data_IF_284006733603
#
_entry.id   IF_284006733603
#
_cell.length_a   1.000
_cell.length_b   1.000
_cell.length_c   1.000
_cell.angle_alpha   90.00
_cell.angle_beta   90.00
_cell.angle_gamma   90.00
#
_symmetry.space_group_name_H-M   'P 1'
#
loop_
_entity.id
_entity.type
_entity.pdbx_description
1 polymer ?
#
# COMPACT_ATOMS: atom_id res chain seq x y z
N UNK A 1 -15.17 -9.80 -18.02
CA UNK A 1 -16.15 -8.09 -17.46
C UNK A 1 -17.12 -8.36 -16.99
N UNK A 2 -17.61 -9.55 -16.23
CA UNK A 2 -19.07 -9.34 -15.92
C UNK A 2 -19.29 -9.60 -14.43
N UNK A 3 -17.67 -9.59 -13.58
CA UNK A 3 -17.71 -9.52 -12.42
C UNK A 3 -18.24 -7.92 -11.45
N UNK A 4 -19.09 -8.57 -10.60
CA UNK A 4 -19.95 -7.71 -9.57
C UNK A 4 -19.71 -7.75 -8.10
N UNK A 5 -19.73 -7.05 -7.71
CA UNK A 5 -19.71 -6.65 -5.97
C UNK A 5 -21.35 -6.15 -5.92
N UNK A 6 -21.74 -6.50 -4.44
CA UNK A 6 -22.73 -6.25 -3.88
C UNK A 6 -23.03 -4.77 -3.38
N UNK A 7 -23.21 -3.67 -3.65
CA UNK A 7 -23.74 -2.62 -3.03
C UNK A 7 -23.94 -2.60 -1.41
N UNK A 8 -23.60 -3.99 -0.97
CA UNK A 8 -24.01 -4.10 0.27
C UNK A 8 -22.75 -4.78 0.70
N UNK A 9 -21.85 -4.54 0.34
CA UNK A 9 -20.20 -4.83 0.34
C UNK A 9 -19.71 -3.97 1.44
N UNK A 10 -18.99 -5.01 2.36
CA UNK A 10 -18.45 -4.01 3.88
C UNK A 10 -17.65 -3.10 3.23
N UNK A 11 -16.80 -3.73 2.35
CA UNK A 11 -15.54 -3.02 1.63
C UNK A 11 -16.02 -1.44 0.69
N UNK A 12 -17.17 -1.57 -0.18
CA UNK A 12 -17.78 -0.64 -0.61
C UNK A 12 -18.94 0.73 0.30
N UNK A 13 -19.20 -0.43 1.27
CA UNK A 13 -20.16 1.04 2.34
C UNK A 13 -19.42 1.70 3.10
N UNK A 14 -17.98 0.55 3.69
CA UNK A 14 -17.43 1.33 4.90
C UNK A 14 -16.07 1.35 5.01
N UNK A 15 -14.98 0.90 4.11
CA UNK A 15 -13.81 0.56 3.63
C UNK A 15 -13.38 -0.14 4.83
N UNK A 16 -14.08 -1.41 5.09
CA UNK A 16 -14.04 -2.53 5.97
C UNK A 16 -13.53 -3.74 5.17
N UNK A 17 -12.02 -3.62 4.84
CA UNK A 17 -11.62 -4.82 4.02
C UNK A 17 -9.64 -4.30 4.14
N UNK A 18 -9.17 -5.24 3.89
CA UNK A 18 -8.01 -5.52 3.18
C UNK A 18 -7.13 -5.92 2.06
N UNK A 19 -5.98 -5.11 1.09
CA UNK A 19 -6.21 -5.18 0.09
C UNK A 19 -4.28 -5.34 -0.21
N UNK A 20 -4.02 -5.82 -1.28
CA UNK A 20 -2.56 -6.42 -1.88
C UNK A 20 -2.59 -6.04 -3.10
N UNK A 21 -1.42 -4.87 -3.56
CA UNK A 21 -0.97 -4.76 -4.95
C UNK A 21 0.13 -5.29 -5.27
N UNK A 22 0.41 -6.41 -6.39
CA UNK A 22 1.29 -7.31 -6.43
C UNK A 22 1.61 -7.13 -8.03
N UNK A 23 2.76 -7.08 -8.71
CA UNK A 23 3.68 -6.65 -9.13
C UNK A 23 3.97 -7.76 -10.38
N UNK A 24 3.63 -8.55 -11.72
CA UNK A 24 4.18 -9.23 -12.68
C UNK A 24 5.51 -8.71 -13.40
N UNK A 25 6.32 -9.31 -13.32
CA UNK A 25 7.39 -9.47 -14.19
C UNK A 25 8.38 -10.63 -14.99
N UNK A 26 8.47 -10.59 -15.81
CA UNK A 26 8.72 -11.87 -16.75
C UNK A 26 8.19 -13.17 -15.95
N UNK A 27 6.67 -13.29 -16.14
CA UNK A 27 5.95 -14.16 -15.40
C UNK A 27 6.21 -14.67 -14.47
N UNK A 28 6.62 -13.79 -13.02
CA UNK A 28 7.09 -13.77 -11.65
C UNK A 28 6.31 -13.31 -11.19
N UNK A 29 5.77 -12.95 -10.40
CA UNK A 29 4.76 -12.48 -8.98
C UNK A 29 6.00 -12.01 -8.16
N UNK A 30 5.68 -10.70 -8.16
CA UNK A 30 7.04 -10.34 -7.27
C UNK A 30 6.78 -10.17 -5.77
N UNK A 31 7.63 -10.74 -4.78
CA UNK A 31 7.56 -10.93 -3.60
C UNK A 31 6.02 -11.35 -3.10
N UNK A 32 5.77 -12.69 -3.59
CA UNK A 32 4.13 -13.00 -3.99
C UNK A 32 4.09 -13.41 -2.11
N UNK A 33 4.47 -13.74 -1.66
CA UNK A 33 4.70 -14.57 -0.47
C UNK A 33 4.88 -13.66 0.86
N UNK A 34 5.32 -12.65 0.99
CA UNK A 34 5.36 -11.60 1.03
C UNK A 34 4.09 -10.75 1.08
N UNK A 35 4.03 -10.28 0.06
CA UNK A 35 2.40 -10.12 0.15
C UNK A 35 0.80 -10.64 0.90
N UNK A 36 1.39 -12.55 0.72
CA UNK A 36 0.66 -13.08 1.15
C UNK A 36 0.18 -13.18 2.50
N UNK A 37 1.49 -13.14 3.18
CA UNK A 37 1.60 -13.02 4.78
C UNK A 37 1.13 -11.85 5.06
N UNK A 38 1.59 -10.46 4.66
CA UNK A 38 0.91 -9.15 4.92
C UNK A 38 -0.55 -9.28 4.74
N UNK A 39 -1.58 -9.60 3.65
CA UNK A 39 -2.60 -9.53 3.30
C UNK A 39 -3.41 -10.50 4.81
N UNK A 40 -2.43 -11.78 5.28
CA UNK A 40 -3.46 -12.53 6.29
C UNK A 40 -3.29 -11.90 7.49
N UNK A 41 -1.97 -11.47 7.79
CA UNK A 41 -1.65 -10.24 8.85
C UNK A 41 -3.12 -9.20 9.08
N UNK A 42 -2.92 -8.60 7.93
CA UNK A 42 -3.91 -7.29 8.05
C UNK A 42 -5.26 -7.85 8.05
N UNK A 43 -5.72 -8.84 7.72
CA UNK A 43 -6.98 -9.58 7.49
C UNK A 43 -7.24 -10.12 9.35
N UNK A 44 -6.11 -10.76 9.66
CA UNK A 44 -6.24 -10.92 11.37
C UNK A 44 -6.38 -9.97 12.68
N UNK A 45 -5.63 -8.64 11.99
CA UNK A 45 -5.23 -7.57 12.69
C UNK A 45 -7.22 -7.08 12.97
N UNK A 46 -7.86 -7.31 11.65
CA UNK A 46 -9.45 -6.79 11.92
C UNK A 46 -10.18 -7.76 11.98
N UNK A 47 -10.06 -8.91 12.41
CA UNK A 47 -10.89 -9.85 12.88
C UNK A 47 -11.47 -10.59 11.87
N UNK A 48 -10.98 -10.26 10.38
CA UNK A 48 -11.35 -10.95 9.24
C UNK A 48 -10.75 -12.49 9.13
N UNK A 49 -11.34 -13.68 9.33
CA UNK A 49 -11.15 -14.71 8.96
C UNK A 49 -11.05 -14.95 7.37
N UNK A 50 -9.91 -15.76 6.99
CA UNK A 50 -9.97 -16.11 5.62
C UNK A 50 -9.74 -17.64 5.48
N UNK A 51 -10.82 -18.06 4.97
CA UNK A 51 -11.05 -19.62 4.98
C UNK A 51 -10.06 -20.10 3.89
N UNK A 52 -9.88 -19.48 3.28
CA UNK A 52 -8.97 -19.99 1.96
C UNK A 52 -7.46 -19.97 2.14
N UNK A 53 -6.79 -20.87 1.84
CA UNK A 53 -5.43 -21.37 2.31
C UNK A 53 -4.77 -20.45 1.42
N UNK A 54 -3.48 -20.14 1.79
CA UNK A 54 -2.33 -19.14 0.77
C UNK A 54 -2.08 -19.93 -0.74
N UNK A 55 -2.00 -21.33 -0.83
CA UNK A 55 -2.74 -21.89 -2.29
C UNK A 55 -2.97 -21.91 -3.07
N UNK A 56 -4.31 -21.89 -2.59
CA UNK A 56 -6.03 -21.25 -2.89
C UNK A 56 -6.21 -19.81 -3.76
N UNK A 57 -5.19 -19.03 -2.89
CA UNK A 57 -5.01 -17.59 -3.56
C UNK A 57 -4.35 -17.31 -4.66
N UNK A 58 -3.11 -18.37 -4.38
CA UNK A 58 -2.11 -18.41 -5.58
C UNK A 58 -2.47 -19.12 -6.83
N UNK A 59 -3.53 -20.05 -6.13
CA UNK A 59 -4.02 -20.83 -7.87
C UNK A 59 -5.19 -19.83 -8.39
N UNK A 60 -5.73 -19.05 -7.45
CA UNK A 60 -6.71 -18.18 -8.49
C UNK A 60 -5.86 -17.08 -9.23
N UNK A 61 -4.55 -16.45 -8.64
CA UNK A 61 -4.28 -15.31 -8.98
C UNK A 61 -3.58 -16.01 -10.68
N UNK A 62 -3.03 -17.31 -10.90
CA UNK A 62 -2.52 -17.82 -11.65
C UNK A 62 -3.43 -18.02 -12.91
N UNK A 63 -4.52 -18.64 -12.16
CA UNK A 63 -6.03 -18.59 -13.09
C UNK A 63 -6.39 -17.25 -14.00
N UNK A 64 -6.26 -16.60 -12.99
CA UNK A 64 -6.86 -14.84 -13.42
C UNK A 64 -5.56 -14.40 -14.63
N UNK A 65 -4.47 -14.54 -14.40
CA UNK A 65 -3.34 -14.51 -14.97
C UNK A 65 -3.74 -15.30 -16.41
N UNK A 66 -3.69 -16.33 -16.81
CA UNK A 66 -3.76 -16.87 -17.59
C UNK A 66 -4.91 -16.72 -18.20
N UNK A 67 -6.57 -16.74 -17.78
CA UNK A 67 -7.29 -15.98 -18.40
C UNK A 67 -7.03 -14.82 -19.34
N UNK A 68 -6.55 -13.92 -18.51
CA UNK A 68 -6.05 -12.68 -18.99
C UNK A 68 -5.10 -12.22 -19.87
N UNK A 69 -4.57 -13.42 -20.47
CA UNK A 69 -3.15 -13.70 -21.08
C UNK A 69 -1.84 -12.73 -20.64
N UNK A 70 -2.12 -12.47 -19.59
CA UNK A 70 -0.95 -11.59 -18.81
C UNK A 70 0.62 -12.52 -18.25
N UNK A 71 1.64 -11.82 -19.12
CA UNK A 71 2.48 -12.50 -19.10
C UNK A 71 3.83 -11.70 -18.29
N UNK A 72 3.30 -10.38 -18.32
CA UNK A 72 4.47 -9.14 -18.29
C UNK A 72 4.03 -8.40 -18.13
N UNK A 73 5.01 -7.23 -17.55
CA UNK A 73 4.36 -5.76 -17.40
C UNK A 73 2.66 -5.72 -17.08
N UNK A 74 2.24 -5.99 -15.57
CA UNK A 74 0.74 -6.43 -14.99
C UNK A 74 1.06 -5.95 -13.55
N UNK A 75 -0.41 -5.93 -13.20
CA UNK A 75 -0.57 -5.37 -11.64
C UNK A 75 -1.55 -6.09 -10.96
N UNK A 76 -1.87 -7.05 -10.21
CA UNK A 76 -2.78 -7.89 -9.30
C UNK A 76 -3.13 -7.06 -8.20
N UNK A 77 -4.41 -6.68 -7.98
CA UNK A 77 -4.90 -6.28 -6.53
C UNK A 77 -5.72 -7.50 -6.20
N UNK A 78 -5.45 -7.54 -5.18
CA UNK A 78 -5.82 -8.18 -4.39
C UNK A 78 -6.82 -7.89 -3.20
N UNK A 79 -8.25 -7.88 -3.17
CA UNK A 79 -9.05 -6.98 -1.81
C UNK A 79 -9.56 -7.97 -1.39
N UNK A 80 -9.63 -8.21 0.44
CA UNK A 80 -10.90 -8.75 0.79
C UNK A 80 -11.71 -8.11 1.74
N UNK A 81 -12.95 -8.33 1.57
CA UNK A 81 -13.67 -7.31 2.47
C UNK A 81 -14.69 -8.61 3.41
N UNK A 82 -14.95 -8.21 4.47
CA UNK A 82 -15.44 -8.66 5.41
C UNK A 82 -17.29 -9.12 5.27
N UNK A 83 -17.16 -9.46 3.86
CA UNK A 83 -18.74 -9.70 2.98
C UNK A 83 -19.73 -8.81 2.91
N UNK A 84 -21.07 -9.03 2.73
CA UNK A 84 -21.93 -8.32 2.95
C UNK A 84 -23.22 -7.92 3.71
N UNK A 85 -23.02 -6.89 3.50
CA UNK A 85 -23.80 -6.85 4.95
C UNK A 85 -25.18 -7.07 4.83
N UNK A 86 -25.36 -7.52 6.10
CA UNK A 86 -27.26 -7.68 6.55
C UNK A 86 -28.54 -6.37 6.39
N UNK A 87 -27.36 -5.32 7.22
CA UNK A 87 -28.06 -4.07 7.45
C UNK A 87 -26.18 -3.17 7.35
N UNK A 88 -26.59 -1.49 6.62
CA UNK A 88 -25.35 -1.14 6.27
C UNK A 88 -24.62 -0.14 7.77
N UNK A 89 -24.81 -1.15 8.75
CA UNK A 89 -24.28 -0.78 10.24
C UNK A 89 -22.79 -1.06 10.17
N UNK A 90 -22.03 -0.49 10.93
CA UNK A 90 -20.45 -1.00 11.15
C UNK A 90 -20.62 -2.22 12.23
N UNK A 91 -21.23 -2.99 12.69
CA UNK A 91 -21.62 -4.23 13.39
C UNK A 91 -20.93 -4.95 12.68
N UNK A 92 -19.74 -5.75 13.02
CA UNK A 92 -19.21 -6.91 12.05
C UNK A 92 -20.21 -8.18 11.87
N UNK A 93 -20.83 -8.40 13.04
CA UNK A 93 -21.69 -9.78 13.35
C UNK A 93 -22.91 -9.54 11.92
N UNK A 94 -22.89 -8.38 11.62
CA UNK A 94 -23.70 -8.32 10.52
C UNK A 94 -23.64 -8.15 9.04
N UNK A 95 -22.21 -9.05 8.90
CA UNK A 95 -21.55 -9.31 7.94
C UNK A 95 -21.75 -11.01 7.28
N UNK A 96 -22.13 -11.56 5.77
CA UNK A 96 -22.23 -12.29 5.86
C UNK A 96 -20.80 -13.65 5.32
N UNK A 97 -20.32 -13.51 5.80
CA UNK A 97 -18.87 -14.09 5.44
C UNK A 97 -17.40 -13.03 4.72
N UNK A 98 -16.78 -13.27 3.94
CA UNK A 98 -15.57 -12.73 3.20
C UNK A 98 -16.12 -12.36 1.65
N UNK A 99 -15.90 -11.29 0.85
CA UNK A 99 -15.85 -11.41 -0.26
C UNK A 99 -14.56 -11.03 -1.00
N UNK A 100 -13.55 -12.10 -1.97
CA UNK A 100 -12.12 -11.81 -2.27
C UNK A 100 -12.39 -11.79 -3.85
N UNK A 101 -12.07 -10.51 -4.17
CA UNK A 101 -11.82 -10.05 -5.61
C UNK A 101 -10.62 -9.65 -5.62
N UNK A 102 -9.95 -10.14 -7.02
CA UNK A 102 -8.70 -10.32 -7.91
C UNK A 102 -8.88 -9.06 -9.11
N UNK A 103 -8.68 -7.92 -8.97
CA UNK A 103 -8.21 -7.33 -10.11
C UNK A 103 -7.13 -7.24 -11.22
N UNK A 104 -6.95 -7.71 -12.24
CA UNK A 104 -5.59 -7.50 -13.08
C UNK A 104 -5.72 -6.33 -14.22
N UNK A 105 -4.59 -5.65 -13.73
CA UNK A 105 -4.73 -4.69 -15.21
C UNK A 105 -2.89 -4.88 -15.98
N UNK A 106 -2.91 -4.04 -17.06
CA UNK A 106 -1.53 -3.59 -17.56
C UNK A 106 -0.99 -2.81 -17.07
N UNK A 107 0.26 -3.28 -16.48
CA UNK A 107 0.63 -1.19 -15.33
C UNK A 107 2.09 -1.74 -16.33
N UNK A 108 2.48 -0.68 -17.54
CA UNK A 108 3.67 -0.76 -17.77
C UNK A 108 4.33 0.35 -17.15
N UNK A 109 5.64 -0.37 -16.92
CA UNK A 109 6.83 0.40 -16.26
C UNK A 109 6.72 1.58 -16.83
N UNK A 110 6.23 2.79 -15.90
CA UNK A 110 6.42 4.39 -16.06
C UNK A 110 8.15 4.71 -16.00
N UNK A 111 8.83 4.82 -17.06
CA UNK A 111 10.10 4.95 -17.32
C UNK A 111 9.91 6.49 -16.83
N UNK A 112 10.46 6.33 -15.53
CA UNK A 112 10.03 8.15 -14.57
C UNK A 112 11.42 8.51 -14.95
N UNK A 113 11.83 8.42 -16.08
CA UNK A 113 12.99 9.46 -16.22
C UNK A 113 13.54 10.87 -15.68
N UNK A 114 12.23 11.47 -15.34
CA UNK A 114 12.35 12.96 -14.90
C UNK A 114 11.73 13.07 -13.70
N UNK A 115 11.50 12.14 -12.82
CA UNK A 115 11.22 12.07 -11.54
C UNK A 115 9.46 12.35 -11.51
N UNK A 116 9.61 12.63 -9.60
CA UNK A 116 8.12 13.36 -10.00
C UNK A 116 7.97 14.68 -8.66
N UNK A 117 7.27 15.50 -8.94
CA UNK A 117 6.92 16.67 -8.32
C UNK A 117 6.06 15.72 -6.87
N UNK A 118 6.69 16.57 -5.62
CA UNK A 118 6.16 16.08 -4.56
C UNK A 118 5.71 17.41 -3.52
N UNK A 119 4.70 17.49 -3.20
CA UNK A 119 4.31 18.86 -2.15
C UNK A 119 4.30 17.95 -1.05
N UNK A 120 4.89 18.72 0.45
CA UNK A 120 4.54 18.71 1.69
C UNK A 120 3.09 19.52 1.24
N UNK A 121 2.37 18.48 2.48
CA UNK A 121 0.79 19.14 2.43
C UNK A 121 0.27 19.06 4.19
N UNK A 122 -0.06 19.94 4.16
CA UNK A 122 -0.86 19.90 6.01
C UNK A 122 -1.62 18.53 6.26
N UNK A 123 -2.26 17.92 5.63
CA UNK A 123 -2.43 16.54 5.91
C UNK A 123 -1.55 15.62 6.51
N UNK A 124 -1.73 15.21 7.72
CA UNK A 124 -0.48 14.23 8.51
C UNK A 124 -1.10 12.65 8.61
N UNK A 125 -0.01 11.74 8.62
CA UNK A 125 -0.40 10.43 8.91
C UNK A 125 -1.25 9.99 10.59
N UNK A 126 -2.48 9.30 10.04
CA UNK A 126 -2.52 9.07 10.96
C UNK A 126 -2.53 8.02 12.61
N UNK A 127 -2.97 8.91 13.62
CA UNK A 127 -2.55 8.07 14.82
C UNK A 127 -2.71 6.31 14.50
N UNK A 128 -2.23 5.42 15.14
CA UNK A 128 -2.49 4.09 15.52
C UNK A 128 -3.63 4.03 15.93
N UNK A 129 -3.85 4.86 17.02
CA UNK A 129 -5.00 4.52 18.00
C UNK A 129 -6.27 5.12 17.07
N UNK A 130 -6.57 5.56 15.88
CA UNK A 130 -7.99 5.90 14.61
C UNK A 130 -7.37 4.67 13.98
N UNK A 131 -6.71 4.81 13.33
CA UNK A 131 -6.57 4.05 12.20
C UNK A 131 -5.12 3.62 12.01
N UNK A 132 -4.90 2.48 12.32
CA UNK A 132 -3.57 2.21 12.34
C UNK A 132 -2.63 1.90 10.66
N UNK A 133 -2.35 3.11 10.46
CA UNK A 133 -1.56 3.62 8.79
C UNK A 133 -0.36 2.24 8.66
N UNK A 134 0.00 1.61 9.07
CA UNK A 134 0.38 -0.01 9.02
C UNK A 134 -0.52 -0.76 8.23
N UNK A 135 -1.74 -0.84 8.95
CA UNK A 135 -3.03 -1.52 7.76
C UNK A 135 -3.00 -1.10 6.43
N UNK A 136 -2.96 -2.33 5.74
CA UNK A 136 -3.49 -1.83 4.26
C UNK A 136 -4.75 -2.13 3.81
N UNK A 137 -5.37 -1.32 4.48
CA UNK A 137 -7.14 -1.45 4.33
C UNK A 137 -7.52 -0.35 3.31
N UNK A 138 -8.75 -0.62 2.86
CA UNK A 138 -9.12 -0.21 2.05
C UNK A 138 -9.78 1.38 2.39
N UNK A 139 -10.08 1.71 3.50
CA UNK A 139 -10.60 3.28 4.47
C UNK A 139 -8.83 3.80 3.90
N UNK A 140 -8.99 4.70 2.67
CA UNK A 140 -7.74 5.72 2.05
C UNK A 140 -8.16 6.95 1.63
N UNK A 141 -8.93 7.25 3.08
CA UNK A 141 -9.64 9.02 2.78
C UNK A 141 -8.50 9.62 3.14
N UNK A 142 -7.66 9.15 4.23
CA UNK A 142 -6.30 10.08 4.42
C UNK A 142 -5.70 10.53 3.40
N UNK A 143 -4.79 9.46 2.48
CA UNK A 143 -4.01 9.57 1.57
C UNK A 143 -5.10 10.41 0.25
N UNK A 144 -6.27 10.07 0.29
CA UNK A 144 -6.35 10.83 -0.78
C UNK A 144 -6.95 12.11 -0.59
N UNK A 145 -7.42 12.67 0.64
CA UNK A 145 -6.88 14.29 0.93
C UNK A 145 -5.40 14.58 0.62
N UNK A 146 -4.44 14.09 0.91
CA UNK A 146 -3.05 14.46 0.80
C UNK A 146 -3.21 14.62 -0.71
N UNK A 147 -3.46 13.33 -1.27
CA UNK A 147 -3.27 13.78 -2.72
C UNK A 147 -4.33 14.68 -3.58
N UNK A 148 -5.04 15.05 -3.33
CA UNK A 148 -6.16 15.95 -3.36
C UNK A 148 -5.06 17.61 -3.42
N UNK A 149 -4.95 17.93 -2.14
CA UNK A 149 -4.09 18.51 -1.43
C UNK A 149 -2.28 19.11 -2.21
N UNK A 150 -2.11 17.67 -2.80
CA UNK A 150 -0.98 17.79 -3.49
C UNK A 150 -0.69 18.09 -4.99
N UNK A 151 -2.21 17.62 -5.58
CA UNK A 151 -2.79 18.11 -6.95
C UNK A 151 -3.20 19.39 -6.95
N UNK A 152 -3.69 20.12 -6.07
CA UNK A 152 -4.38 21.67 -6.20
C UNK A 152 -2.98 22.49 -6.17
N UNK A 153 -2.16 22.14 -5.72
CA UNK A 153 -0.70 23.13 -5.42
C UNK A 153 0.36 22.26 -6.69
N UNK A 154 -0.11 21.82 -7.61
CA UNK A 154 0.79 21.44 -8.61
C UNK A 154 1.62 20.23 -9.05
N UNK A 155 1.62 19.52 -7.71
CA UNK A 155 2.27 18.45 -7.48
C UNK A 155 1.28 17.22 -8.09
N UNK A 156 2.46 16.02 -8.42
CA UNK A 156 1.98 14.51 -8.70
C UNK A 156 1.79 13.82 -6.84
N UNK A 157 2.12 13.92 -6.66
CA UNK A 157 2.02 13.30 -5.04
C UNK A 157 2.25 14.47 -4.00
N UNK A 158 1.25 13.75 -2.61
CA UNK A 158 2.09 14.33 -1.43
C UNK A 158 3.05 14.03 -0.41
N UNK A 159 4.27 14.86 0.02
CA UNK A 159 4.53 14.43 0.68
C UNK A 159 4.31 14.75 2.32
N UNK A 160 3.95 13.53 3.30
CA UNK A 160 3.56 13.56 4.30
C UNK A 160 4.02 13.42 5.63
N UNK A 161 3.76 14.30 6.72
CA UNK A 161 4.72 14.68 7.95
C UNK A 161 3.59 13.48 8.99
N UNK A 162 4.32 12.56 9.83
CA UNK A 162 4.09 12.17 10.81
C UNK A 162 2.91 13.15 12.14
N UNK A 163 2.32 13.29 12.84
CA UNK A 163 1.73 13.74 14.39
C UNK A 163 2.86 14.75 14.24
N UNK A 164 4.11 14.47 14.30
CA UNK A 164 5.31 15.11 15.46
C UNK A 164 6.17 15.85 14.64
N UNK A 165 5.47 16.22 13.49
CA UNK A 165 5.92 16.71 12.11
C UNK A 165 7.59 16.58 11.48
N UNK A 166 7.75 15.11 11.98
CA UNK A 166 8.94 14.18 10.81
C UNK A 166 8.35 14.18 9.70
N UNK A 167 9.02 13.99 8.61
CA UNK A 167 9.04 13.13 7.11
C UNK A 167 8.43 12.05 7.19
N UNK A 168 7.71 11.28 6.76
CA UNK A 168 6.94 10.10 6.90
C UNK A 168 6.94 9.34 5.61
N UNK A 169 6.21 9.44 4.69
CA UNK A 169 5.31 8.55 3.43
C UNK A 169 5.05 9.65 2.38
N UNK A 170 5.37 9.41 0.97
CA UNK A 170 4.15 9.92 0.50
C UNK A 170 2.42 9.70 0.74
N UNK A 171 1.55 10.18 -0.07
CA UNK A 171 0.12 9.38 0.02
C UNK A 171 0.18 7.81 -0.55
N UNK A 172 1.16 7.40 -1.20
CA UNK A 172 0.94 6.20 -2.34
C UNK A 172 2.03 5.19 -1.62
N UNK A 173 3.34 5.92 -1.78
CA UNK A 173 4.81 5.46 -1.59
C UNK A 173 5.40 5.21 -0.41
N UNK A 174 6.32 4.35 -0.08
CA UNK A 174 7.27 5.19 1.19
C UNK A 174 8.29 5.99 0.53
N UNK A 175 8.81 6.40 1.32
CA UNK A 175 9.97 7.40 0.86
C UNK A 175 11.51 7.59 1.28
N UNK A 176 12.65 7.96 0.69
CA UNK A 176 13.64 7.95 0.92
C UNK A 176 14.07 8.92 0.59
N UNK A 177 16.03 9.44 1.26
CA UNK A 177 16.92 10.28 0.87
C UNK A 177 18.08 9.94 1.11
N UNK A 178 18.66 10.01 0.36
CA UNK A 178 20.09 10.24 0.57
C UNK A 178 20.64 11.31 1.25
N UNK A 179 21.88 11.44 2.11
CA UNK A 179 22.42 12.33 2.99
C UNK A 179 23.71 11.72 3.01
N UNK A 180 24.74 12.48 2.81
CA UNK A 180 26.04 12.15 2.78
C UNK A 180 26.52 10.65 2.56
N UNK A 181 25.99 9.94 1.70
CA UNK A 181 26.31 8.62 0.86
C UNK A 181 25.53 7.80 2.09
N UNK A 182 24.53 7.93 2.73
CA UNK A 182 23.99 7.11 3.68
C UNK A 182 22.52 7.18 2.87
N UNK A 183 21.82 5.76 3.41
CA UNK A 183 20.27 5.98 3.10
C UNK A 183 19.31 6.74 4.63
N UNK A 184 18.37 7.10 4.31
CA UNK A 184 17.22 7.66 5.84
C UNK A 184 15.82 7.37 4.87
N UNK A 185 15.49 7.06 5.91
CA UNK A 185 13.89 6.39 5.86
C UNK A 185 12.63 6.85 7.34
N UNK A 186 12.11 6.70 7.29
CA UNK A 186 10.90 7.06 8.59
C UNK A 186 10.97 5.54 9.07
N UNK A 187 10.87 6.22 10.65
CA UNK A 187 10.50 4.91 11.32
C UNK A 187 9.83 3.79 11.25
N UNK A 188 9.05 3.69 10.38
CA UNK A 188 7.54 3.02 9.87
C UNK A 188 6.43 2.84 10.64
N UNK A 189 6.76 3.94 12.03
CA UNK A 189 5.52 4.03 13.20
C UNK A 189 4.20 4.76 12.50
N UNK A 190 3.99 5.73 11.50
CA UNK A 190 3.43 5.99 11.04
C UNK A 190 2.92 5.76 9.39
N UNK A 191 3.48 4.66 9.10
CA UNK A 191 3.19 4.56 7.78
C UNK A 191 3.35 3.17 7.60
N UNK A 192 2.71 2.74 6.27
CA UNK A 192 2.31 0.98 5.84
C UNK A 192 4.15 0.38 5.57
N UNK A 193 4.27 -0.28 6.28
CA UNK A 193 5.84 -0.95 6.11
C UNK A 193 6.01 -1.83 4.77
N UNK A 194 6.18 -0.90 3.78
CA UNK A 194 5.99 -1.48 2.53
C UNK A 194 6.85 -2.42 2.42
N UNK A 195 6.50 -3.40 1.46
CA UNK A 195 7.93 -4.72 0.83
C UNK A 195 8.96 -4.39 0.33
N UNK A 196 8.52 -3.53 -0.73
CA UNK A 196 9.93 -2.60 -1.19
C UNK A 196 10.22 -1.66 -0.77
N UNK A 197 9.79 -1.06 0.36
CA UNK A 197 10.74 -0.53 1.45
C UNK A 197 11.77 -1.78 2.16
N UNK A 198 11.29 -3.00 2.66
CA UNK A 198 12.08 -3.14 3.76
C UNK A 198 13.12 -4.59 2.56
N UNK A 199 12.49 -4.23 1.32
CA UNK A 199 13.94 -4.73 -0.16
C UNK A 199 14.69 -3.66 -0.50
N UNK A 200 14.55 -2.46 -0.39
CA UNK A 200 15.27 -1.68 -0.51
C UNK A 200 16.56 -1.20 0.94
N UNK A 201 15.59 -1.64 1.84
CA UNK A 201 16.57 -1.58 3.47
C UNK A 201 17.28 -2.99 3.10
N UNK A 202 17.44 -3.98 3.05
CA UNK A 202 18.11 -5.32 2.57
C UNK A 202 19.13 -4.92 1.13
N UNK A 203 18.52 -4.57 0.59
CA UNK A 203 19.53 -4.04 -0.57
C UNK A 203 21.12 -3.41 0.03
N UNK A 204 20.51 -2.03 0.68
CA UNK A 204 21.16 -1.08 1.27
C UNK A 204 22.09 -2.04 1.98
N UNK A 205 22.10 -2.95 2.96
CA UNK A 205 22.57 -3.49 3.77
C UNK A 205 23.76 -4.59 3.34
N UNK A 206 22.88 -5.16 2.15
CA UNK A 206 23.77 -6.48 1.53
C UNK A 206 24.93 -5.77 0.98
N UNK A 207 25.06 -4.60 0.51
CA UNK A 207 25.88 -3.74 -0.36
C UNK A 207 26.90 -2.82 0.29
N UNK A 208 26.95 -2.68 2.14
CA UNK A 208 27.04 -2.15 2.42
C UNK A 208 27.00 -0.57 2.54
N UNK A 209 25.59 -0.38 2.05
CA UNK A 209 25.60 0.71 2.18
C UNK A 209 24.55 1.14 3.89
N UNK A 210 24.88 1.85 4.11
CA UNK A 210 24.21 2.80 5.48
C UNK A 210 22.95 3.07 5.37
N UNK A 211 22.18 2.62 5.72
CA UNK A 211 20.69 3.00 6.05
C UNK A 211 20.07 3.01 7.21
N UNK A 212 19.06 4.06 7.72
CA UNK A 212 18.87 4.64 8.62
C UNK A 212 17.25 4.38 8.88
N UNK A 213 16.52 4.03 9.90
CA UNK A 213 14.92 4.05 9.78
C UNK A 213 14.90 5.18 11.20
N UNK A 214 14.77 6.20 10.96
CA UNK A 214 14.84 7.51 11.89
C UNK A 214 14.28 8.16 11.17
N UNK A 215 13.24 9.63 12.47
CA UNK A 215 12.82 10.92 12.37
C UNK A 215 13.67 11.72 11.57
N UNK A 216 13.19 12.64 10.89
CA UNK A 216 14.11 13.50 9.93
C UNK A 216 13.23 14.63 9.63
N UNK A 217 13.56 15.76 9.64
CA UNK A 217 12.82 16.95 9.12
C UNK A 217 13.00 17.30 7.87
N UNK A 218 11.55 18.32 7.09
CA UNK A 218 12.07 18.94 6.21
C UNK A 218 13.41 19.51 5.41
N UNK A 219 13.98 19.94 6.69
CA UNK A 219 15.28 20.97 6.50
C UNK A 219 16.46 19.43 5.71
N UNK A 220 16.15 18.12 6.23
CA UNK A 220 17.07 17.37 5.90
C UNK A 220 16.81 17.23 4.19
N UNK A 221 15.31 16.77 3.96
CA UNK A 221 14.78 16.89 3.13
C UNK A 221 15.42 17.91 2.19
N UNK A 222 15.10 18.89 2.14
CA UNK A 222 16.12 20.14 1.47
C UNK A 222 17.26 20.02 1.27
N UNK A 223 18.76 19.65 2.15
CA UNK A 223 19.70 19.27 2.35
C UNK A 223 20.51 18.15 1.71
N UNK A 224 19.59 17.31 1.35
CA UNK A 224 19.84 15.87 0.36
C UNK A 224 20.10 15.75 -0.83
N UNK A 225 21.06 14.60 -1.12
CA UNK A 225 22.04 14.81 -2.15
C UNK A 225 20.37 14.64 -3.51
N UNK A 226 19.66 13.51 -2.97
CA UNK A 226 18.73 12.74 -4.31
C UNK A 226 17.65 12.47 -2.70
N UNK A 227 16.51 11.67 -3.37
CA UNK A 227 15.12 11.44 -2.93
C UNK A 227 14.80 10.55 -3.98
N UNK A 228 14.35 9.34 -3.03
CA UNK A 228 12.95 8.42 -4.22
C UNK A 228 12.41 7.47 -3.18
#
# INVERSE_FOLDING_TARGET
DDAKISVFDSGFLLGDGIWEGIRLVDNNWVFLDEHLNRLYEGCKAIDIEIFLSKDDIKKAIFETQNINNMTDSAHARLMITRGNKIKPFQQPSLSDGINFVIIMEHSEENSINDGINLVTVPQVRGLPMSQDPKLNSHSKLNCILACIQANKAGGDEALMLDPSGFVNTTNSCNFFIVKNKEVWTSTGDYCMNGITRLKVIELCKTNDIKVHEKNFSLVDVYSAQESF
#
